data_IF_625012592570
#
_entry.id   IF_625012592570
#
_cell.length_a   1.000
_cell.length_b   1.000
_cell.length_c   1.000
_cell.angle_alpha   90.00
_cell.angle_beta   90.00
_cell.angle_gamma   90.00
#
_symmetry.space_group_name_H-M   'P 1'
#
loop_
_entity.id
_entity.type
_entity.pdbx_description
1 polymer ?
#
# COMPACT_ATOMS: atom_id res chain seq x y z
N UNK A 1 -15.02 16.48 0.61
CA UNK A 1 -15.85 15.68 1.70
C UNK A 1 -14.88 15.01 2.79
N UNK A 2 -13.39 14.88 3.13
CA UNK A 2 -12.44 14.14 3.88
C UNK A 2 -12.40 15.29 4.40
N UNK A 3 -12.17 16.27 4.29
CA UNK A 3 -11.68 17.85 4.91
C UNK A 3 -12.99 18.37 6.03
N UNK A 4 -13.88 18.28 5.80
CA UNK A 4 -14.89 18.46 6.16
C UNK A 4 -15.63 17.00 7.42
N UNK A 5 -14.94 16.28 7.32
CA UNK A 5 -14.83 15.10 8.57
C UNK A 5 -14.15 15.44 9.23
N UNK A 6 -12.57 15.78 8.53
CA UNK A 6 -11.43 16.39 9.82
C UNK A 6 -11.97 17.90 10.64
N UNK A 7 -12.57 18.56 10.34
CA UNK A 7 -13.14 19.70 11.19
C UNK A 7 -13.94 19.46 11.67
N UNK A 8 -15.30 18.51 11.49
CA UNK A 8 -15.76 17.72 12.62
C UNK A 8 -15.45 17.17 13.71
N UNK A 9 -14.29 16.43 13.43
CA UNK A 9 -13.52 15.34 14.37
C UNK A 9 -12.62 16.19 15.10
N UNK A 10 -12.26 17.71 15.13
CA UNK A 10 -11.43 18.15 15.38
C UNK A 10 -9.79 17.56 15.50
N UNK A 11 -9.75 17.45 13.88
CA UNK A 11 -8.58 16.53 13.62
C UNK A 11 -7.86 17.41 12.57
N UNK A 12 -6.31 17.16 12.18
CA UNK A 12 -5.68 17.83 11.00
C UNK A 12 -6.23 18.02 10.05
N UNK A 13 -6.10 18.31 9.20
CA UNK A 13 -7.28 18.75 7.44
C UNK A 13 -5.86 17.43 6.82
N UNK A 14 -6.39 16.48 6.51
CA UNK A 14 -6.21 15.30 5.89
C UNK A 14 -6.91 14.85 4.90
N UNK A 15 -6.00 15.13 3.12
CA UNK A 15 -6.84 15.03 2.13
C UNK A 15 -7.06 13.53 1.73
N UNK A 16 -8.28 13.25 0.91
CA UNK A 16 -8.15 11.61 0.31
C UNK A 16 -7.19 10.86 0.11
N UNK A 17 -6.38 11.57 -0.65
CA UNK A 17 -4.97 10.94 -1.16
C UNK A 17 -3.77 10.41 0.35
N UNK A 18 -3.97 11.31 1.61
CA UNK A 18 -3.22 10.98 2.48
C UNK A 18 -4.14 9.22 3.58
N UNK A 19 -5.43 9.64 3.41
CA UNK A 19 -6.50 8.65 3.87
C UNK A 19 -6.05 7.62 2.78
N UNK A 20 -5.99 7.21 1.88
CA UNK A 20 -6.10 6.24 0.34
C UNK A 20 -4.78 5.54 1.65
N UNK A 21 -3.24 6.30 1.26
CA UNK A 21 -2.37 5.88 1.80
C UNK A 21 -1.93 5.26 3.11
N UNK A 22 -2.58 5.65 4.11
CA UNK A 22 -2.98 5.57 5.48
C UNK A 22 -3.71 4.01 5.62
N UNK A 23 -4.51 3.85 4.78
CA UNK A 23 -5.39 2.71 4.67
C UNK A 23 -4.56 1.47 3.75
N UNK A 24 -3.88 1.71 2.93
CA UNK A 24 -3.25 0.86 2.16
C UNK A 24 -1.93 0.30 2.93
N UNK A 25 -1.40 1.35 3.79
CA UNK A 25 -0.27 1.10 4.55
C UNK A 25 -0.84 0.37 6.34
N UNK A 26 -1.47 0.40 6.61
CA UNK A 26 -2.28 -0.63 7.68
C UNK A 26 -2.55 -1.79 7.30
N UNK A 27 -3.79 -1.64 6.00
CA UNK A 27 -3.82 -2.82 5.90
C UNK A 27 -2.65 -4.28 5.00
N UNK A 28 -1.37 -3.65 4.56
CA UNK A 28 0.06 -4.28 4.56
C UNK A 28 0.09 -4.84 5.83
N UNK A 29 0.00 -3.83 6.74
CA UNK A 29 0.60 -4.41 8.38
C UNK A 29 0.23 -5.78 8.33
N UNK A 30 -1.50 -5.80 8.36
CA UNK A 30 -1.91 -6.47 9.25
C UNK A 30 -2.49 -7.79 8.12
N UNK A 31 -2.34 -7.60 6.78
CA UNK A 31 -2.29 -8.67 5.62
C UNK A 31 -1.39 -7.96 4.22
N UNK A 32 -0.11 -8.94 4.11
CA UNK A 32 0.52 -9.01 3.33
C UNK A 32 0.36 -9.20 2.06
N UNK A 33 -0.78 -9.70 1.81
CA UNK A 33 -1.40 -9.65 0.29
C UNK A 33 -1.72 -8.27 -0.27
N UNK A 34 -1.36 -8.12 -1.37
CA UNK A 34 -1.68 -7.45 -2.42
C UNK A 34 -3.06 -6.72 -2.99
N UNK A 35 -3.49 -8.30 -2.71
CA UNK A 35 -5.03 -8.33 -2.96
C UNK A 35 -6.29 -7.65 -2.08
N UNK A 36 -5.60 -8.06 -0.43
CA UNK A 36 -6.29 -7.27 0.27
C UNK A 36 -6.64 -5.84 0.01
N UNK A 37 -5.40 -5.14 -0.14
CA UNK A 37 -5.50 -3.47 -0.59
C UNK A 37 -6.64 -3.49 -1.55
N UNK A 38 -6.35 -3.90 -2.98
CA UNK A 38 -6.96 -3.63 -3.98
C UNK A 38 -8.63 -4.35 -3.57
N UNK A 39 -9.03 -5.01 -2.53
CA UNK A 39 -10.46 -4.68 -2.30
C UNK A 39 -11.13 -4.26 -1.16
N UNK A 40 -9.59 -3.13 -0.49
CA UNK A 40 -10.16 -2.28 0.22
C UNK A 40 -10.14 -1.08 -0.51
N UNK A 41 -9.66 -0.84 -1.29
CA UNK A 41 -9.84 0.42 -2.25
C UNK A 41 -9.93 0.55 -3.45
N UNK A 42 -11.02 -0.69 -3.34
CA UNK A 42 -11.76 -1.25 -4.47
C UNK A 42 -10.96 -0.52 -6.10
N UNK A 43 -9.78 -1.14 -6.19
CA UNK A 43 -8.97 -0.75 -7.58
C UNK A 43 -9.62 -2.14 -8.38
N UNK A 44 -9.75 -2.21 -9.34
CA UNK A 44 -10.53 -2.51 -10.44
C UNK A 44 -8.78 -3.76 -10.97
N UNK A 45 -7.66 -2.92 -11.16
CA UNK A 45 -6.22 -3.33 -11.45
C UNK A 45 -5.08 -3.50 -10.35
N UNK A 46 -4.75 -4.44 -10.12
CA UNK A 46 -3.22 -5.33 -9.15
C UNK A 46 -2.29 -3.81 -9.62
N UNK A 47 -2.34 -3.61 -10.94
CA UNK A 47 -0.95 -2.64 -11.68
C UNK A 47 -1.00 -1.12 -10.41
N UNK A 48 -2.69 -0.47 -10.48
CA UNK A 48 -2.92 0.28 -9.44
C UNK A 48 -2.55 0.49 -8.31
N UNK A 49 -2.48 -0.85 -7.94
CA UNK A 49 -2.53 -1.09 -6.40
C UNK A 49 -0.64 -1.59 -6.06
N UNK A 50 -0.06 -1.95 -7.40
CA UNK A 50 1.15 -2.51 -7.26
C UNK A 50 2.40 -1.02 -6.74
N UNK A 51 2.41 0.12 -6.68
CA UNK A 51 2.63 1.22 -6.02
C UNK A 51 2.74 1.26 -4.18
N UNK A 52 1.59 0.40 -3.64
CA UNK A 52 1.77 0.57 -2.34
C UNK A 52 2.57 -0.69 -1.70
N UNK A 53 3.18 -2.01 -2.38
CA UNK A 53 3.76 -3.23 -2.40
C UNK A 53 5.52 -2.58 -1.65
N UNK A 54 5.66 -1.17 -2.50
CA UNK A 54 7.12 -0.47 -1.76
C UNK A 54 7.40 -0.47 -0.36
N UNK A 55 6.11 -1.03 0.46
CA UNK A 55 6.39 -0.45 1.41
C UNK A 55 7.18 -1.67 2.67
N UNK A 56 6.74 -2.36 2.01
CA UNK A 56 7.43 -3.61 2.97
C UNK A 56 8.76 -4.76 1.92
N UNK A 57 9.56 -3.62 2.23
CA UNK A 57 10.56 -4.23 1.60
C UNK A 57 11.38 -5.69 2.24
N UNK A 58 10.84 -6.24 3.65
CA UNK A 58 10.76 -7.27 4.17
C UNK A 58 10.13 -8.68 3.28
N UNK A 59 9.05 -8.58 3.00
CA UNK A 59 8.49 -9.68 2.21
C UNK A 59 8.58 -9.34 0.37
N UNK A 60 9.34 -8.19 0.44
CA UNK A 60 9.45 -8.15 -1.55
C UNK A 60 11.02 -8.66 -1.50
N UNK A 61 11.73 -8.92 -0.33
CA UNK A 61 13.25 -9.56 -0.28
C UNK A 61 13.15 -11.08 -0.42
N UNK A 62 11.82 -11.76 0.32
CA UNK A 62 11.59 -13.00 -0.24
C UNK A 62 11.19 -13.92 -1.66
N UNK A 63 10.29 -12.87 -2.71
CA UNK A 63 10.39 -13.04 -3.73
C UNK A 63 11.31 -12.46 -4.69
N UNK A 64 12.13 -12.00 -4.16
CA UNK A 64 13.43 -11.28 -5.40
C UNK A 64 14.18 -12.17 -5.67
N UNK A 65 14.10 -12.51 -7.01
CA UNK A 65 15.20 -13.08 -8.00
C UNK A 65 16.47 -13.05 -7.74
N UNK A 66 17.57 -14.03 -7.75
CA UNK A 66 19.01 -13.28 -8.04
C UNK A 66 19.20 -12.45 -9.04
N UNK A 67 19.78 -11.50 -9.02
CA UNK A 67 20.20 -10.65 -10.20
C UNK A 67 20.54 -11.63 -11.15
N UNK A 68 20.23 -11.73 -12.79
CA UNK A 68 20.85 -12.42 -13.77
C UNK A 68 22.53 -11.60 -14.22
N UNK A 69 23.00 -12.25 -13.65
CA UNK A 69 24.35 -12.07 -13.85
C UNK A 69 25.35 -12.48 -12.70
N UNK A 70 25.10 -13.06 -11.25
CA UNK A 70 25.76 -13.17 -10.16
C UNK A 70 25.56 -14.52 -9.68
N UNK A 71 25.12 -15.53 -10.58
CA UNK A 71 24.84 -17.08 -10.28
C UNK A 71 25.40 -17.71 -11.13
N UNK A 72 26.76 -17.76 -11.81
CA UNK A 72 27.48 -18.56 -12.51
C UNK A 72 28.72 -18.72 -12.26
N UNK A 73 29.10 -19.43 -11.00
CA UNK A 73 29.87 -19.97 -10.43
C UNK A 73 29.62 -21.31 -9.33
#
# INVERSE_FOLDING_TARGET
MVERACLRAGLPRVGPHQLRHALAGETLRQDPWLMAISQVLRHQDLATTALYAKVDFTALREVAQPWPGQGAA
#
